data_IF_669554852379
#
_entry.id   IF_669554852379
#
_cell.length_a   1.000
_cell.length_b   1.000
_cell.length_c   1.000
_cell.angle_alpha   90.00
_cell.angle_beta   90.00
_cell.angle_gamma   90.00
#
_symmetry.space_group_name_H-M   'P 1'
#
loop_
_entity.id
_entity.type
_entity.pdbx_description
1 polymer ?
#
# COMPACT_ATOMS: atom_id res chain seq x y z
N UNK A 1 19.18 -11.90 10.76
CA UNK A 1 19.47 -11.17 10.03
C UNK A 1 18.75 -9.88 8.99
N UNK A 2 18.52 -11.43 7.71
CA UNK A 2 17.95 -10.40 6.87
C UNK A 2 16.03 -10.40 7.31
N UNK A 3 15.54 -10.41 8.35
CA UNK A 3 13.94 -9.78 8.75
C UNK A 3 14.15 -8.18 8.78
N UNK A 4 15.19 -7.38 8.78
CA UNK A 4 14.98 -5.97 9.15
C UNK A 4 15.28 -5.68 7.66
N UNK A 5 15.22 -5.97 6.89
CA UNK A 5 15.46 -5.12 5.54
C UNK A 5 13.81 -5.87 4.54
N UNK A 6 13.00 -6.25 5.44
CA UNK A 6 12.16 -6.91 4.77
C UNK A 6 10.58 -5.30 4.36
N UNK A 7 10.86 -4.15 5.47
CA UNK A 7 10.32 -2.83 4.76
C UNK A 7 10.93 -2.23 3.97
N UNK A 8 11.68 -3.00 3.36
CA UNK A 8 12.41 -1.97 1.85
C UNK A 8 11.75 -2.37 0.97
N UNK A 9 10.68 -3.37 0.57
CA UNK A 9 10.57 -4.47 -0.06
C UNK A 9 8.97 -4.49 -0.95
N UNK A 10 8.17 -3.43 -1.05
CA UNK A 10 6.91 -3.08 -1.44
C UNK A 10 7.21 -2.27 -3.03
N UNK A 11 8.36 -1.59 -3.18
CA UNK A 11 8.92 -0.80 -3.63
C UNK A 11 10.22 -1.25 -4.51
N UNK A 12 10.77 -2.53 -3.88
CA UNK A 12 12.14 -2.73 -4.57
C UNK A 12 12.08 -3.50 -5.38
N UNK A 13 13.31 -2.41 -6.66
CA UNK A 13 14.06 -2.82 -7.60
C UNK A 13 13.63 -2.77 -9.00
N UNK A 14 14.13 -1.14 -9.05
CA UNK A 14 14.40 -0.83 -10.52
C UNK A 14 15.59 -0.30 -10.63
N UNK A 15 16.72 -0.66 -11.25
CA UNK A 15 17.73 0.44 -12.01
C UNK A 15 18.75 -0.09 -12.89
N UNK A 16 19.55 0.56 -13.76
CA UNK A 16 19.87 0.45 -14.87
C UNK A 16 19.71 0.98 -16.39
N UNK A 17 20.35 1.48 -17.40
CA UNK A 17 21.94 2.47 -17.00
C UNK A 17 21.84 3.40 -17.69
N UNK A 18 22.79 4.35 -18.07
CA UNK A 18 23.37 5.87 -18.82
C UNK A 18 23.29 5.63 -20.05
N UNK A 19 23.87 7.51 -20.58
CA UNK A 19 24.31 8.32 -20.04
C UNK A 19 23.37 9.83 -21.10
N UNK A 20 24.20 10.64 -20.87
CA UNK A 20 23.44 11.98 -21.60
C UNK A 20 23.71 12.58 -23.11
N UNK A 21 22.79 13.12 -23.17
CA UNK A 21 23.07 15.05 -23.94
C UNK A 21 22.06 15.79 -23.95
N UNK A 22 22.21 16.89 -24.31
CA UNK A 22 20.91 17.85 -23.50
C UNK A 22 20.71 18.56 -25.52
N UNK A 23 19.72 18.99 -25.34
CA UNK A 23 18.93 20.46 -26.06
C UNK A 23 17.51 20.30 -26.22
N UNK A 24 16.78 21.75 -25.68
CA UNK A 24 15.71 22.73 -26.58
C UNK A 24 14.11 21.85 -26.66
N UNK A 25 13.26 22.74 -25.74
CA UNK A 25 12.19 22.43 -25.38
C UNK A 25 11.32 22.61 -26.61
N UNK A 26 9.69 22.74 -26.06
CA UNK A 26 8.72 23.50 -26.82
C UNK A 26 7.56 22.65 -25.67
N UNK A 27 6.95 23.97 -25.23
CA UNK A 27 5.93 23.23 -24.33
C UNK A 27 4.67 23.10 -25.47
N UNK A 28 3.32 22.17 -24.91
CA UNK A 28 1.84 22.11 -25.51
C UNK A 28 1.78 21.12 -24.46
N UNK A 29 0.54 20.84 -24.40
CA UNK A 29 -0.57 22.07 -23.97
C UNK A 29 -1.63 21.60 -23.07
N UNK A 30 -2.67 22.23 -22.58
CA UNK A 30 -3.69 22.10 -21.86
C UNK A 30 -4.96 21.45 -22.49
N UNK A 31 -5.64 20.43 -21.78
CA UNK A 31 -6.92 19.75 -22.73
C UNK A 31 -7.91 20.31 -22.66
N UNK A 32 -8.17 20.40 -23.82
CA UNK A 32 -9.62 21.83 -24.25
C UNK A 32 -10.93 21.07 -23.05
N UNK A 33 -11.59 22.17 -22.71
CA UNK A 33 -13.03 21.70 -22.01
C UNK A 33 -14.20 21.16 -22.97
N UNK A 34 -14.71 20.46 -22.42
CA UNK A 34 -16.36 20.35 -22.57
C UNK A 34 -17.23 18.34 -22.03
N UNK A 35 -16.16 18.01 -21.94
CA UNK A 35 -16.85 16.93 -20.55
C UNK A 35 -15.88 16.94 -19.59
N UNK A 36 -16.67 16.29 -18.48
CA UNK A 36 -15.79 16.10 -17.54
C UNK A 36 -14.85 15.13 -17.38
N UNK A 37 -13.77 15.13 -16.97
CA UNK A 37 -12.76 14.36 -17.07
C UNK A 37 -13.16 12.94 -16.67
N UNK A 38 -14.07 12.03 -16.89
CA UNK A 38 -14.14 10.64 -15.79
C UNK A 38 -13.15 10.19 -15.75
N UNK A 39 -11.99 10.38 -15.91
CA UNK A 39 -10.60 9.51 -15.41
C UNK A 39 -10.45 9.84 -14.59
N UNK A 40 -10.37 10.97 -13.94
CA UNK A 40 -10.14 12.00 -13.02
C UNK A 40 -10.79 11.63 -11.63
N UNK A 41 -11.98 11.73 -12.32
CA UNK A 41 -13.67 11.32 -10.96
C UNK A 41 -13.30 9.25 -10.72
N UNK A 42 -12.65 8.81 -11.28
CA UNK A 42 -12.48 7.29 -11.15
C UNK A 42 -11.64 7.25 -10.12
N UNK A 43 -10.22 8.29 -10.36
CA UNK A 43 -9.01 8.04 -9.96
C UNK A 43 -9.51 8.82 -8.69
N UNK A 44 -10.22 9.69 -8.20
CA UNK A 44 -10.77 9.84 -6.40
C UNK A 44 -11.57 8.59 -6.06
N UNK A 45 -12.11 7.91 -6.76
CA UNK A 45 -12.61 6.74 -6.03
C UNK A 45 -12.25 5.76 -6.20
N UNK A 46 -10.59 5.38 -6.82
CA UNK A 46 -9.70 4.54 -6.09
C UNK A 46 -9.23 5.44 -5.22
N UNK A 47 -8.67 6.52 -4.94
CA UNK A 47 -7.92 7.05 -3.44
C UNK A 47 -8.79 7.25 -2.42
N UNK A 48 -10.35 6.95 -2.39
CA UNK A 48 -11.22 6.28 -1.70
C UNK A 48 -11.39 4.98 -1.31
N UNK A 49 -10.94 4.58 -2.12
CA UNK A 49 -11.01 2.60 -1.84
C UNK A 49 -12.02 2.40 -2.37
N UNK A 50 -12.82 2.97 -3.22
CA UNK A 50 -13.99 2.69 -4.01
C UNK A 50 -13.67 2.46 -5.51
N UNK A 51 -13.53 0.66 -5.64
CA UNK A 51 -12.57 0.45 -7.15
C UNK A 51 -13.82 0.10 -7.54
N UNK A 52 -15.16 -0.51 -7.20
CA UNK A 52 -15.86 -1.11 -7.84
C UNK A 52 -16.53 0.11 -8.55
N UNK A 53 -16.85 1.39 -8.22
CA UNK A 53 -17.73 2.33 -9.09
C UNK A 53 -16.16 3.09 -10.30
N UNK A 54 -15.06 2.93 -9.70
CA UNK A 54 -14.12 3.47 -10.11
C UNK A 54 -13.90 2.37 -11.84
N UNK A 55 -13.40 1.33 -11.36
CA UNK A 55 -13.58 0.46 -12.69
C UNK A 55 -15.00 0.70 -13.44
N UNK A 56 -16.22 0.34 -13.03
CA UNK A 56 -16.92 0.72 -13.74
C UNK A 56 -16.74 2.03 -14.77
N UNK A 57 -16.09 3.32 -13.70
CA UNK A 57 -16.08 4.84 -14.58
C UNK A 57 -15.08 4.48 -16.17
N UNK A 58 -13.93 3.66 -15.67
CA UNK A 58 -12.78 3.61 -16.28
C UNK A 58 -12.96 3.02 -17.66
N UNK A 59 -13.78 1.35 -17.61
CA UNK A 59 -14.34 0.26 -18.86
C UNK A 59 -15.64 1.56 -19.11
N UNK A 60 -16.60 2.25 -19.08
CA UNK A 60 -17.14 3.06 -19.32
C UNK A 60 -16.39 3.81 -20.39
N UNK A 61 -15.54 4.54 -19.92
CA UNK A 61 -14.26 5.50 -20.78
C UNK A 61 -13.87 4.84 -22.01
N UNK A 62 -12.86 3.74 -21.64
CA UNK A 62 -12.57 2.93 -22.29
C UNK A 62 -13.10 2.05 -23.29
N UNK A 63 -14.83 2.09 -23.71
CA UNK A 63 -15.53 2.08 -24.62
C UNK A 63 -15.56 3.05 -25.86
N UNK A 64 -15.22 4.39 -25.36
CA UNK A 64 -15.23 5.42 -26.42
C UNK A 64 -14.03 5.81 -26.37
N UNK A 65 -13.61 5.23 -25.79
CA UNK A 65 -11.79 5.91 -25.60
C UNK A 65 -10.28 5.00 -25.35
N UNK A 66 -10.69 3.56 -26.51
CA UNK A 66 -9.78 2.73 -26.21
C UNK A 66 -8.68 2.57 -26.24
N UNK A 67 -8.01 3.60 -26.55
CA UNK A 67 -6.53 4.06 -26.46
C UNK A 67 -5.87 4.94 -25.43
N UNK A 68 -6.96 5.62 -24.79
CA UNK A 68 -6.71 6.41 -23.21
C UNK A 68 -5.61 5.49 -22.45
N UNK A 69 -4.05 5.72 -22.73
CA UNK A 69 -3.29 5.38 -21.74
C UNK A 69 -3.82 5.11 -20.42
N UNK A 70 -3.97 6.31 -19.72
CA UNK A 70 -4.35 7.09 -18.67
C UNK A 70 -5.09 6.00 -17.50
N UNK A 71 -6.44 6.04 -18.54
CA UNK A 71 -7.60 4.90 -18.11
C UNK A 71 -7.39 3.64 -17.96
N UNK A 72 -6.33 2.68 -19.04
CA UNK A 72 -5.80 1.73 -19.15
C UNK A 72 -4.61 1.20 -17.92
N UNK A 73 -4.25 2.28 -17.60
CA UNK A 73 -3.31 2.46 -16.43
C UNK A 73 -3.99 2.06 -15.14
N UNK A 74 -4.73 3.04 -14.95
CA UNK A 74 -5.89 3.19 -13.71
C UNK A 74 -6.66 1.88 -13.68
N UNK A 75 -7.03 1.31 -14.82
CA UNK A 75 -7.84 0.58 -14.99
C UNK A 75 -6.98 -1.26 -14.22
N UNK A 76 -5.99 -1.40 -14.74
CA UNK A 76 -4.87 -1.97 -14.48
C UNK A 76 -4.49 -1.89 -12.71
N UNK A 77 -4.14 -0.38 -12.13
CA UNK A 77 -4.30 -0.64 -10.78
C UNK A 77 -5.21 -0.74 -10.28
N UNK A 78 -6.35 -0.31 -10.47
CA UNK A 78 -7.89 -0.96 -9.85
C UNK A 78 -8.30 -2.24 -9.45
N UNK A 79 -7.76 -2.94 -10.62
CA UNK A 79 -7.72 -4.52 -10.36
C UNK A 79 -6.47 -4.92 -9.37
N UNK A 80 -5.60 -4.47 -9.15
CA UNK A 80 -4.38 -4.81 -8.40
C UNK A 80 -4.53 -4.75 -6.80
N UNK A 81 -5.06 -2.76 -6.72
CA UNK A 81 -5.28 -2.18 -5.21
C UNK A 81 -6.70 -3.29 -5.12
N UNK A 82 -7.62 -3.45 -5.50
CA UNK A 82 -8.54 -4.54 -5.07
C UNK A 82 -8.05 -5.42 -4.20
N UNK A 83 -7.07 -6.08 -4.88
CA UNK A 83 -6.71 -7.33 -4.27
C UNK A 83 -5.91 -7.22 -3.59
N UNK A 84 -5.08 -6.44 -3.38
CA UNK A 84 -4.08 -6.04 -2.39
C UNK A 84 -4.81 -5.75 -1.09
N UNK A 85 -5.91 -4.95 -1.10
CA UNK A 85 -6.78 -4.59 -0.24
C UNK A 85 -7.80 -5.38 0.67
N UNK A 86 -8.23 -6.42 -0.02
CA UNK A 86 -8.81 -7.91 0.36
C UNK A 86 -7.55 -8.91 0.92
N UNK A 87 -6.87 -8.77 0.64
CA UNK A 87 -5.60 -9.76 1.28
C UNK A 87 -4.79 -9.14 2.52
N UNK A 88 -4.90 -7.45 2.61
CA UNK A 88 -4.68 -6.96 3.79
C UNK A 88 -3.10 -6.36 3.21
N UNK A 89 -2.83 -6.13 2.55
CA UNK A 89 -0.98 -6.36 1.97
C UNK A 89 -1.38 -4.49 1.38
N UNK A 90 -2.51 -3.56 1.24
CA UNK A 90 -2.23 -2.70 1.15
C UNK A 90 -1.67 -1.70 2.40
N UNK A 91 -2.13 -2.21 3.47
CA UNK A 91 -1.55 -1.40 4.85
C UNK A 91 -0.03 -1.62 5.06
N UNK A 92 0.56 -0.50 5.22
CA UNK A 92 2.17 -0.59 5.56
C UNK A 92 2.38 -1.82 6.78
N UNK A 93 1.82 -1.84 8.09
CA UNK A 93 2.14 -2.74 8.54
C UNK A 93 1.91 -4.44 7.92
N UNK A 94 1.50 -4.54 6.72
CA UNK A 94 1.93 -5.71 6.21
C UNK A 94 3.45 -6.27 5.71
N UNK A 95 4.00 -5.05 5.83
CA UNK A 95 5.66 -5.01 5.40
C UNK A 95 6.55 -4.43 6.47
N UNK A 96 5.81 -4.77 7.86
CA UNK A 96 6.99 -4.99 8.90
C UNK A 96 7.49 -6.44 8.84
N UNK A 97 8.64 -6.52 9.88
CA UNK A 97 9.79 -7.60 9.52
C UNK A 97 8.21 -9.22 10.03
N UNK A 98 7.25 -9.03 10.78
CA UNK A 98 5.79 -10.10 10.98
C UNK A 98 4.97 -9.68 10.29
N UNK A 99 5.18 -8.84 9.43
CA UNK A 99 3.86 -8.51 8.57
C UNK A 99 2.93 -9.86 7.58
N UNK A 100 1.66 -9.60 7.30
CA UNK A 100 2.00 -10.50 6.34
C UNK A 100 1.99 -10.99 5.06
N UNK A 101 2.83 -10.02 4.18
CA UNK A 101 3.43 -10.13 3.34
C UNK A 101 4.50 -11.26 3.43
N UNK A 102 5.36 -11.31 4.81
CA UNK A 102 6.48 -12.03 4.64
C UNK A 102 5.91 -13.14 5.27
N UNK A 103 4.38 -13.48 5.42
CA UNK A 103 4.24 -14.66 6.16
C UNK A 103 4.19 -16.39 5.34
N UNK A 104 4.49 -17.77 6.02
CA UNK A 104 4.79 -18.72 4.82
C UNK A 104 3.14 -18.66 4.18
N UNK A 105 3.55 -19.14 2.74
CA UNK A 105 2.46 -19.11 2.55
C UNK A 105 2.73 -18.93 1.02
N UNK A 106 1.69 -19.42 -0.25
CA UNK A 106 1.25 -18.41 -0.94
C UNK A 106 -0.13 -17.46 -0.77
N UNK A 107 -0.46 -16.21 -1.33
CA UNK A 107 -1.30 -15.80 -1.06
C UNK A 107 -2.73 -16.15 -1.87
N UNK A 108 -3.81 -16.80 -1.31
CA UNK A 108 -4.67 -17.31 -1.78
C UNK A 108 -5.23 -16.03 -3.01
N UNK A 109 -5.09 -16.13 -3.98
CA UNK A 109 -5.74 -14.73 -4.60
C UNK A 109 -6.94 -15.06 -5.28
N UNK A 110 -7.94 -14.12 -5.30
CA UNK A 110 -9.10 -14.21 -6.18
C UNK A 110 -9.13 -15.42 -7.63
N UNK A 111 -10.19 -16.44 -7.72
CA UNK A 111 -10.06 -17.17 -8.95
C UNK A 111 -9.83 -16.20 -10.13
N UNK A 112 -9.18 -16.17 -11.41
CA UNK A 112 -9.02 -15.39 -12.56
C UNK A 112 -8.57 -13.54 -12.22
N UNK A 113 -8.40 -13.39 -11.04
CA UNK A 113 -7.64 -12.18 -10.95
C UNK A 113 -6.20 -12.13 -11.51
N UNK A 114 -5.37 -12.81 -12.12
CA UNK A 114 -4.21 -13.00 -12.05
C UNK A 114 -4.37 -12.64 -13.67
N UNK A 115 -5.63 -13.44 -14.25
CA UNK A 115 -5.26 -13.63 -15.93
C UNK A 115 -6.29 -12.03 -16.65
N UNK A 116 -7.12 -11.29 -15.69
CA UNK A 116 -7.63 -10.34 -15.61
C UNK A 116 -6.41 -9.07 -15.71
N UNK A 117 -6.05 -8.72 -14.73
CA UNK A 117 -4.92 -8.04 -14.58
C UNK A 117 -3.48 -8.59 -15.48
N UNK A 118 -3.29 -9.16 -15.46
CA UNK A 118 -2.09 -9.43 -16.70
C UNK A 118 -2.84 -8.79 -18.41
N UNK A 119 -4.11 -9.17 -18.81
CA UNK A 119 -4.31 -8.89 -19.77
C UNK A 119 -5.10 -7.31 -19.94
N UNK A 120 -5.11 -7.02 -18.60
CA UNK A 120 -5.30 -5.56 -18.66
C UNK A 120 -4.10 -4.51 -19.00
N UNK A 121 -2.89 -5.40 -17.98
CA UNK A 121 -1.79 -4.25 -18.42
C UNK A 121 -1.06 -4.32 -19.54
N UNK A 122 -1.04 -6.07 -20.74
CA UNK A 122 -1.07 -6.21 -21.51
C UNK A 122 -1.68 -5.15 -22.69
N UNK A 123 -2.88 -4.59 -22.75
CA UNK A 123 -3.81 -3.96 -23.74
C UNK A 123 -3.35 -2.16 -23.21
N UNK A 124 -2.96 -1.67 -21.97
CA UNK A 124 -1.69 -0.52 -21.65
C UNK A 124 -0.61 -0.30 -22.28
N UNK A 125 0.23 -1.36 -22.21
CA UNK A 125 1.86 -1.85 -22.57
C UNK A 125 1.61 -1.82 -24.24
N UNK A 126 0.43 -2.45 -25.02
CA UNK A 126 0.00 -2.24 -26.30
C UNK A 126 -0.13 -0.81 -26.80
N UNK A 127 -1.27 -0.28 -26.37
CA UNK A 127 -1.51 1.20 -26.58
C UNK A 127 -0.04 2.09 -26.49
N UNK A 128 0.74 2.14 -25.54
CA UNK A 128 1.69 2.86 -25.32
C UNK A 128 3.18 2.57 -26.22
N UNK A 129 3.15 1.20 -26.92
CA UNK A 129 3.73 0.31 -27.49
C UNK A 129 3.90 1.53 -29.05
N UNK A 130 2.70 1.22 -29.71
CA UNK A 130 1.73 1.41 -30.47
C UNK A 130 2.23 3.24 -31.15
N UNK A 131 2.10 3.84 -29.74
CA UNK A 131 2.71 5.04 -30.23
C UNK A 131 3.69 5.52 -29.71
N UNK A 132 4.82 5.00 -29.24
CA UNK A 132 6.03 4.72 -28.98
C UNK A 132 6.98 4.46 -30.32
N UNK A 133 6.07 3.38 -31.47
CA UNK A 133 6.80 3.13 -32.26
C UNK A 133 6.44 4.02 -33.55
N UNK A 134 5.34 5.11 -33.25
CA UNK A 134 5.06 6.06 -34.04
C UNK A 134 5.98 7.55 -33.72
N UNK A 135 5.80 7.95 -32.28
CA UNK A 135 6.84 8.81 -32.09
C UNK A 135 7.59 8.47 -30.90
N UNK A 136 8.91 7.71 -31.00
CA UNK A 136 9.44 7.66 -30.20
C UNK A 136 9.49 8.42 -28.89
N UNK A 137 9.26 9.74 -29.00
CA UNK A 137 9.61 10.62 -28.12
C UNK A 137 7.85 11.25 -26.96
N UNK A 138 7.00 10.01 -27.86
CA UNK A 138 6.02 10.60 -27.18
C UNK A 138 6.07 10.71 -25.41
N UNK A 139 5.59 11.58 -24.48
CA UNK A 139 6.26 11.70 -23.51
C UNK A 139 4.79 11.12 -22.70
N UNK A 140 3.81 11.15 -23.15
CA UNK A 140 2.65 10.61 -22.79
C UNK A 140 2.98 9.05 -22.65
N UNK A 141 3.42 8.39 -23.73
CA UNK A 141 3.52 7.45 -23.66
C UNK A 141 4.32 6.83 -22.81
N UNK A 142 5.44 7.28 -22.87
CA UNK A 142 6.90 7.07 -22.04
C UNK A 142 6.49 6.85 -20.52
N UNK A 143 5.85 7.87 -20.17
CA UNK A 143 5.15 7.73 -18.88
C UNK A 143 4.06 6.64 -18.09
N UNK A 144 3.44 6.41 -19.31
CA UNK A 144 2.59 5.13 -18.75
C UNK A 144 2.78 3.63 -19.73
N UNK A 145 3.92 3.87 -20.43
CA UNK A 145 4.55 2.29 -20.51
C UNK A 145 5.10 2.13 -19.43
N UNK A 146 6.39 3.28 -18.65
CA UNK A 146 6.64 3.36 -17.13
C UNK A 146 6.16 2.72 -16.33
N UNK A 147 5.07 3.45 -16.11
CA UNK A 147 3.35 3.21 -15.23
C UNK A 147 3.59 1.79 -15.05
N UNK A 148 3.23 1.29 -16.34
CA UNK A 148 2.41 -0.59 -16.54
C UNK A 148 3.76 -1.32 -16.40
N UNK A 149 5.03 -1.42 -16.10
CA UNK A 149 6.07 -1.92 -15.58
C UNK A 149 6.35 -1.78 -14.53
N UNK A 150 5.77 -0.40 -13.74
CA UNK A 150 6.11 -0.99 -12.57
C UNK A 150 4.88 -0.93 -11.57
N UNK A 151 3.31 -1.00 -12.43
CA UNK A 151 2.08 -1.93 -11.70
C UNK A 151 2.35 -3.50 -11.61
N UNK A 152 3.15 -3.76 -12.58
CA UNK A 152 3.32 -5.58 -13.10
C UNK A 152 5.01 -5.35 -12.12
N UNK A 153 5.61 -4.90 -12.10
CA UNK A 153 6.98 -5.26 -10.76
C UNK A 153 6.19 -4.79 -9.34
N UNK A 154 5.24 -4.41 -9.33
CA UNK A 154 4.15 -4.81 -7.86
C UNK A 154 3.92 -5.78 -7.44
N UNK A 155 2.53 -6.46 -8.94
CA UNK A 155 2.29 -7.65 -8.80
C UNK A 155 3.42 -8.77 -8.55
N UNK A 156 4.25 -8.52 -9.34
CA UNK A 156 5.48 -9.81 -9.26
C UNK A 156 5.98 -9.58 -8.00
N UNK A 157 6.19 -8.60 -7.01
CA UNK A 157 6.98 -8.60 -5.73
C UNK A 157 5.92 -9.08 -4.68
N UNK A 158 4.95 -8.70 -4.62
CA UNK A 158 3.84 -8.61 -3.46
C UNK A 158 2.90 -9.84 -3.63
N UNK A 159 2.90 -10.11 -4.92
CA UNK A 159 1.65 -11.32 -4.78
C UNK A 159 2.12 -12.83 -5.34
N UNK A 160 3.27 -12.89 -6.33
CA UNK A 160 3.71 -13.77 -6.64
C UNK A 160 5.21 -14.19 -5.99
N UNK A 161 5.77 -13.23 -5.71
CA UNK A 161 7.31 -13.25 -4.60
C UNK A 161 8.34 -13.78 -5.92
N UNK A 162 7.91 -13.27 -6.84
CA UNK A 162 9.12 -13.49 -8.05
C UNK A 162 9.84 -12.44 -8.39
N UNK A 163 11.00 -12.22 -7.47
CA UNK A 163 11.46 -10.86 -6.97
C UNK A 163 12.42 -10.41 -8.14
N UNK A 164 13.01 -11.67 -8.91
CA UNK A 164 13.98 -11.69 -9.89
C UNK A 164 13.12 -10.49 -11.24
N UNK A 165 12.08 -11.38 -11.58
CA UNK A 165 11.00 -10.95 -12.46
C UNK A 165 10.36 -9.65 -12.25
N UNK A 166 10.01 -8.91 -10.61
CA UNK A 166 10.25 -7.81 -10.44
C UNK A 166 11.00 -6.71 -10.71
N UNK A 167 12.17 -7.07 -10.38
CA UNK A 167 13.37 -6.20 -10.96
C UNK A 167 13.60 -6.11 -12.20
N UNK A 168 13.11 -7.12 -13.23
CA UNK A 168 13.26 -6.99 -14.91
C UNK A 168 12.43 -5.97 -14.85
N UNK A 169 11.12 -6.02 -14.66
CA UNK A 169 9.45 -4.99 -14.84
C UNK A 169 10.33 -3.77 -14.60
N UNK A 170 10.84 -3.52 -12.64
CA UNK A 170 10.81 -2.49 -12.68
C UNK A 170 11.97 -1.47 -12.82
N UNK A 171 12.81 -2.23 -13.77
CA UNK A 171 14.20 -1.66 -14.18
C UNK A 171 13.51 -1.09 -15.61
N UNK A 172 12.63 -1.64 -16.56
CA UNK A 172 12.17 -1.13 -17.47
C UNK A 172 11.57 0.20 -17.50
N UNK A 173 10.30 -0.01 -16.20
CA UNK A 173 9.71 1.66 -15.63
C UNK A 173 11.16 2.48 -15.39
N UNK A 174 11.79 2.24 -14.75
CA UNK A 174 12.69 3.46 -14.55
C UNK A 174 13.26 4.14 -15.97
N UNK A 175 13.64 2.70 -16.63
CA UNK A 175 14.20 3.31 -18.01
C UNK A 175 13.30 4.08 -18.84
N UNK A 176 12.31 4.18 -19.19
CA UNK A 176 11.08 4.92 -19.51
C UNK A 176 11.37 6.16 -18.82
N UNK A 177 10.78 6.20 -17.52
CA UNK A 177 10.72 7.26 -17.02
C UNK A 177 12.19 8.05 -17.23
N UNK A 178 13.38 7.24 -17.03
CA UNK A 178 14.52 8.25 -17.54
C UNK A 178 14.93 8.98 -18.30
N UNK A 179 14.11 8.01 -19.62
CA UNK A 179 14.14 8.76 -20.87
C UNK A 179 13.54 9.57 -20.99
N UNK A 180 12.62 9.58 -20.24
CA UNK A 180 11.52 10.56 -20.42
C UNK A 180 11.74 12.28 -19.77
N UNK A 181 12.30 12.13 -18.34
CA UNK A 181 13.33 13.26 -17.87
C UNK A 181 14.63 13.80 -18.39
N UNK A 182 15.28 12.57 -19.50
CA UNK A 182 16.26 13.40 -20.39
C UNK A 182 16.07 14.11 -21.31
N UNK A 183 14.89 13.86 -22.15
CA UNK A 183 13.88 14.81 -22.76
C UNK A 183 13.08 15.91 -22.20
N UNK A 184 12.45 15.58 -21.37
CA UNK A 184 11.75 16.93 -20.48
C UNK A 184 11.96 16.80 -18.79
N UNK A 185 13.11 17.44 -18.68
CA UNK A 185 13.71 17.52 -17.33
C UNK A 185 12.48 18.06 -16.23
N UNK A 186 11.56 18.65 -16.78
CA UNK A 186 10.55 19.92 -16.03
C UNK A 186 9.44 18.71 -15.80
N UNK A 187 9.36 17.39 -16.54
CA UNK A 187 7.80 16.45 -16.41
C UNK A 187 8.13 15.56 -14.84
N UNK A 188 7.89 16.51 -14.10
CA UNK A 188 7.75 15.95 -12.41
C UNK A 188 7.47 14.33 -12.16
N UNK A 189 6.31 13.84 -12.33
CA UNK A 189 5.86 12.50 -12.21
C UNK A 189 6.66 11.65 -12.74
N UNK A 190 7.59 11.80 -13.24
CA UNK A 190 8.87 10.61 -14.20
C UNK A 190 9.37 10.51 -12.60
N UNK A 191 9.70 11.67 -11.78
CA UNK A 191 10.62 11.14 -10.82
C UNK A 191 10.07 10.57 -9.78
N UNK A 192 8.83 9.94 -10.01
CA UNK A 192 7.88 8.90 -8.92
C UNK A 192 8.97 7.78 -8.83
N UNK A 193 9.19 7.09 -9.81
CA UNK A 193 9.68 5.82 -9.82
C UNK A 193 11.15 6.24 -9.98
N UNK A 194 11.61 6.97 -10.13
CA UNK A 194 13.51 7.47 -9.98
C UNK A 194 13.44 7.96 -8.58
N UNK A 195 12.97 8.42 -8.05
CA UNK A 195 13.20 8.66 -6.72
C UNK A 195 12.54 7.89 -5.41
N UNK A 196 11.97 7.05 -5.94
CA UNK A 196 11.71 5.70 -5.20
C UNK A 196 12.78 4.71 -4.98
N UNK A 197 13.42 4.14 -6.87
CA UNK A 197 14.39 3.75 -6.51
C UNK A 197 15.35 3.92 -6.53
N UNK A 198 16.04 5.34 -6.54
CA UNK A 198 17.05 6.04 -5.36
C UNK A 198 16.96 5.97 -4.27
N UNK A 199 15.74 6.26 -3.59
CA UNK A 199 15.35 5.76 -1.52
C UNK A 199 15.84 4.49 -1.35
N UNK A 200 15.57 2.96 -2.22
CA UNK A 200 15.52 2.01 -2.43
C UNK A 200 17.04 1.61 -2.22
N UNK A 201 17.58 2.23 -3.17
CA UNK A 201 19.16 1.68 -3.38
C UNK A 201 19.66 2.01 -2.72
N UNK A 202 19.71 3.55 -1.87
CA UNK A 202 20.27 4.26 -1.00
C UNK A 202 20.03 3.66 0.48
N UNK A 203 18.74 2.82 0.26
CA UNK A 203 18.50 2.41 1.70
C UNK A 203 19.09 0.89 2.44
N UNK A 204 19.77 0.41 0.66
CA UNK A 204 20.94 -0.97 1.25
C UNK A 204 21.65 -1.44 1.96
N UNK A 205 22.11 -2.46 2.84
CA UNK A 205 23.26 -2.13 3.63
C UNK A 205 24.79 -2.17 2.22
N UNK A 206 25.38 -1.50 3.08
CA UNK A 206 26.35 -1.15 2.25
C UNK A 206 27.37 -2.45 1.60
N UNK A 207 27.44 -3.61 2.15
CA UNK A 207 28.04 -4.72 1.23
C UNK A 207 26.92 -4.96 -0.13
N UNK A 208 25.54 -5.05 -0.05
CA UNK A 208 24.53 -5.00 -1.30
C UNK A 208 24.81 -3.98 -1.79
N UNK A 209 24.74 -2.61 -1.30
CA UNK A 209 25.16 -1.40 -2.03
C UNK A 209 26.61 -1.59 -3.05
N UNK A 210 27.51 -2.22 -2.03
CA UNK A 210 29.16 -2.17 -3.44
C UNK A 210 28.43 -3.53 -4.41
N UNK A 211 28.00 -4.26 -4.27
CA UNK A 211 27.58 -5.68 -5.08
C UNK A 211 26.47 -4.55 -6.29
N UNK A 212 25.58 -4.04 -5.56
CA UNK A 212 24.77 -3.01 -6.96
C UNK A 212 24.98 -2.06 -7.36
N UNK A 213 26.12 -1.41 -7.08
CA UNK A 213 26.89 -0.02 -7.89
C UNK A 213 27.78 -0.81 -8.70
N UNK A 214 28.75 -2.01 -8.75
CA UNK A 214 28.80 -2.95 -9.58
C UNK A 214 28.27 -3.21 -10.97
N UNK A 215 26.89 -3.36 -10.90
CA UNK A 215 26.10 -3.87 -11.56
C UNK A 215 25.31 -2.64 -12.15
N UNK A 216 25.89 -1.21 -11.64
CA UNK A 216 25.58 -0.17 -12.32
C UNK A 216 24.54 0.72 -11.39
N UNK A 217 23.95 -0.02 -10.47
CA UNK A 217 22.62 0.72 -9.68
C UNK A 217 23.17 1.19 -8.12
N UNK A 218 23.11 2.78 -8.51
CA UNK A 218 22.97 3.58 -7.61
C UNK A 218 22.42 4.23 -7.34
N UNK A 219 22.06 4.94 -5.65
CA UNK A 219 21.04 5.54 -5.37
C UNK A 219 21.29 6.35 -4.21
N UNK A 220 20.20 7.20 -4.31
CA UNK A 220 20.94 8.65 -2.25
C UNK A 220 19.27 8.21 -1.84
N UNK A 221 19.57 7.88 -0.41
CA UNK A 221 18.54 8.21 0.24
C UNK A 221 17.86 9.60 0.38
N UNK A 222 18.65 10.39 0.82
CA UNK A 222 17.81 11.68 0.74
C UNK A 222 17.70 11.98 -1.01
N UNK A 223 18.63 11.91 -1.87
CA UNK A 223 17.96 12.47 -3.03
C UNK A 223 16.46 11.60 -3.34
N UNK A 224 16.46 10.05 -3.31
CA UNK A 224 15.01 9.87 -3.53
C UNK A 224 13.81 10.66 -3.01
N UNK A 225 14.47 10.62 -1.38
CA UNK A 225 13.32 11.35 -0.47
C UNK A 225 13.13 12.60 -1.09
N UNK A 226 13.61 13.95 -1.62
CA UNK A 226 13.41 14.94 -2.52
C UNK A 226 13.08 14.84 -4.00
N UNK A 227 13.13 14.45 -4.24
CA UNK A 227 12.52 13.42 -5.70
C UNK A 227 11.09 13.11 -5.22
N UNK A 228 10.89 12.31 -4.78
CA UNK A 228 10.12 11.82 -4.36
C UNK A 228 8.90 13.61 -3.67
N UNK A 229 9.70 14.12 -2.49
CA UNK A 229 8.81 15.46 -2.62
C UNK A 229 8.33 16.27 -3.43
N UNK A 230 9.22 16.60 -4.27
CA UNK A 230 8.77 17.58 -5.69
C UNK A 230 7.79 16.90 -6.11
N UNK A 231 7.81 15.34 -6.42
CA UNK A 231 6.38 15.12 -7.22
C UNK A 231 5.01 15.36 -6.34
N UNK A 232 5.04 14.95 -4.67
CA UNK A 232 4.18 15.64 -3.84
C UNK A 232 3.30 16.66 -4.19
N UNK A 233 4.50 17.94 -4.32
CA UNK A 233 4.05 19.10 -4.40
C UNK A 233 4.16 19.38 -6.00
N UNK A 234 4.44 19.05 -6.82
CA UNK A 234 4.41 20.10 -8.44
C UNK A 234 3.91 18.49 -9.38
N UNK A 235 3.66 17.53 -9.24
CA UNK A 235 3.67 16.76 -9.53
C UNK A 235 2.23 16.95 -10.22
N UNK A 236 1.58 16.35 -11.35
CA UNK A 236 0.19 15.70 -12.22
C UNK A 236 -0.81 14.75 -11.27
N UNK A 237 0.10 13.73 -12.80
CA UNK A 237 -0.84 12.11 -12.56
C UNK A 237 -0.23 11.76 -10.74
N UNK A 238 1.17 11.79 -10.22
CA UNK A 238 1.74 11.32 -9.63
C UNK A 238 1.80 11.81 -7.81
N UNK A 239 0.95 12.68 -8.14
CA UNK A 239 1.42 13.96 -6.94
C UNK A 239 0.85 13.09 -5.42
N UNK A 240 -0.21 12.69 -5.55
CA UNK A 240 -0.90 11.57 -4.60
C UNK A 240 -0.30 10.41 -4.24
N UNK A 241 0.14 9.77 -4.97
CA UNK A 241 1.07 8.28 -5.31
C UNK A 241 2.72 8.82 -4.53
N UNK A 242 3.01 10.10 -4.87
CA UNK A 242 4.55 10.51 -4.15
C UNK A 242 3.91 10.40 -2.75
N UNK A 243 2.81 11.33 -2.15
CA UNK A 243 2.29 11.46 -1.30
C UNK A 243 1.86 10.32 0.05
N UNK A 244 1.59 9.27 -0.74
CA UNK A 244 1.71 7.85 0.04
C UNK A 244 2.71 7.14 0.16
N UNK A 245 3.36 7.06 -0.46
CA UNK A 245 4.60 6.20 -0.56
C UNK A 245 5.43 7.52 0.17
N UNK A 246 5.41 9.14 0.76
CA UNK A 246 6.54 9.48 1.65
C UNK A 246 5.59 9.53 2.61
N UNK A 247 4.50 8.97 3.36
CA UNK A 247 4.03 8.50 4.46
C UNK A 247 4.74 7.77 4.89
N UNK A 248 4.61 6.59 3.88
CA UNK A 248 5.72 4.90 4.36
C UNK A 248 7.02 5.07 4.74
N UNK A 249 7.20 6.09 3.33
CA UNK A 249 9.15 6.47 4.03
C UNK A 249 9.63 7.72 5.36
N UNK A 250 8.85 8.40 5.02
CA UNK A 250 8.79 9.16 6.90
C UNK A 250 8.52 8.78 7.89
N UNK A 251 7.37 7.54 7.97
CA UNK A 251 7.21 6.97 9.42
C UNK A 251 8.18 5.51 9.71
N UNK A 252 8.89 5.24 8.36
CA UNK A 252 9.79 4.67 8.63
C UNK A 252 11.14 4.96 9.23
N UNK A 253 11.73 6.49 8.65
CA UNK A 253 13.12 6.73 9.08
C UNK A 253 12.88 7.96 9.95
N UNK A 254 11.43 7.85 10.61
CA UNK A 254 10.66 8.38 11.95
C UNK A 254 10.60 9.96 11.72
N UNK A 255 10.26 10.45 11.00
CA UNK A 255 9.72 11.75 10.55
C UNK A 255 8.70 12.04 10.60
N UNK A 256 7.99 11.44 11.63
CA UNK A 256 6.64 11.49 12.02
C UNK A 256 5.71 12.77 11.68
N UNK A 257 6.08 13.89 12.13
CA UNK A 257 5.42 15.16 11.78
C UNK A 257 5.29 15.75 9.98
N UNK A 258 6.30 15.02 9.64
CA UNK A 258 6.17 15.19 8.40
C UNK A 258 5.07 14.06 7.62
N UNK A 259 5.30 12.72 7.78
CA UNK A 259 3.92 11.62 7.80
C UNK A 259 2.96 12.30 8.41
N UNK A 260 2.50 12.73 9.39
CA UNK A 260 1.22 13.23 9.82
C UNK A 260 0.43 14.46 9.04
N UNK A 261 1.50 15.14 8.63
CA UNK A 261 1.00 16.41 7.69
C UNK A 261 0.29 16.09 6.59
N UNK A 262 1.26 15.07 6.01
CA UNK A 262 0.73 14.61 4.39
C UNK A 262 -0.32 13.40 4.72
N UNK A 263 -0.89 12.60 5.73
CA UNK A 263 -2.03 12.04 6.19
C UNK A 263 -2.89 12.96 6.50
N UNK A 264 -2.64 13.94 7.23
CA UNK A 264 -3.99 15.21 7.61
C UNK A 264 -4.59 15.72 6.37
N UNK A 265 -3.52 15.74 5.46
CA UNK A 265 -4.56 16.42 3.83
C UNK A 265 -4.72 15.09 2.81
N UNK A 266 -4.00 14.09 2.43
CA UNK A 266 -4.71 13.04 2.36
C UNK A 266 -6.33 12.60 2.69
N UNK A 267 -6.31 12.53 4.41
CA UNK A 267 -7.42 11.99 4.58
C UNK A 267 -8.85 13.52 4.44
N UNK A 268 -8.11 14.69 4.35
CA UNK A 268 -9.12 15.40 4.55
C UNK A 268 -9.51 15.61 2.53
N UNK A 269 -8.77 14.94 1.98
CA UNK A 269 -8.99 15.05 0.46
C UNK A 269 -9.76 13.65 0.00
N UNK A 270 -9.60 12.87 0.77
CA UNK A 270 -10.47 11.39 0.53
C UNK A 270 -10.80 10.69 1.61
N UNK A 271 -11.82 11.50 2.12
CA UNK A 271 -12.69 10.74 3.44
C UNK A 271 -13.06 9.42 3.62
N UNK A 272 -13.21 8.94 2.28
CA UNK A 272 -13.41 7.24 2.40
C UNK A 272 -12.66 6.42 2.55
N UNK A 273 -11.06 7.08 2.32
CA UNK A 273 -9.86 6.23 2.30
C UNK A 273 -9.74 6.12 4.54
N UNK A 274 -10.54 5.13 4.62
CA UNK A 274 -10.14 4.32 5.95
C UNK A 274 -8.63 3.83 6.19
N UNK A 275 -7.59 3.83 5.38
CA UNK A 275 -6.67 3.45 5.41
C UNK A 275 -5.37 4.47 6.48
N UNK A 276 -5.68 6.03 5.54
CA UNK A 276 -5.39 7.07 5.57
C UNK A 276 -5.29 7.19 7.42
N UNK A 277 -6.18 7.27 8.02
CA UNK A 277 -6.49 7.45 9.36
C UNK A 277 -6.15 6.02 10.14
N UNK A 278 -6.33 4.58 9.85
CA UNK A 278 -5.38 4.05 10.04
C UNK A 278 -3.43 4.16 10.26
N UNK A 279 -3.37 4.21 8.92
CA UNK A 279 -1.61 4.95 8.91
C UNK A 279 -1.42 6.10 10.38
N UNK A 280 -2.55 6.82 10.07
CA UNK A 280 -2.27 8.15 11.60
C UNK A 280 -2.01 6.99 12.80
N UNK A 281 -3.41 6.67 12.77
CA UNK A 281 -2.96 6.14 14.36
C UNK A 281 -1.81 5.13 14.56
N UNK A 282 -1.42 4.59 13.65
CA UNK A 282 -0.16 3.63 13.61
C UNK A 282 0.95 4.49 13.55
N UNK A 283 1.10 5.51 13.38
CA UNK A 283 2.12 6.85 13.35
C UNK A 283 2.36 7.22 14.82
N UNK A 284 0.63 7.29 15.66
CA UNK A 284 0.98 8.13 16.84
C UNK A 284 1.04 6.53 18.05
N UNK A 285 0.59 5.21 17.33
CA UNK A 285 1.53 4.05 18.27
C UNK A 285 2.92 4.17 18.30
N UNK A 286 3.54 4.03 17.16
CA UNK A 286 5.25 4.01 16.85
C UNK A 286 5.48 5.11 17.51
N UNK A 287 5.01 6.88 18.34
CA UNK A 287 5.21 7.37 18.93
C UNK A 287 5.24 7.51 20.21
N UNK A 288 4.28 6.02 20.81
CA UNK A 288 3.64 5.86 22.23
C UNK A 288 2.56 7.14 22.46
N UNK A 289 1.86 7.59 21.74
CA UNK A 289 0.97 8.52 21.68
C UNK A 289 -0.34 8.02 21.61
N UNK A 290 0.00 7.29 22.97
CA UNK A 290 -1.77 6.16 22.90
C UNK A 290 -3.10 7.11 23.08
N UNK A 291 -3.05 8.37 23.75
CA UNK A 291 -3.84 9.27 23.51
C UNK A 291 -4.86 9.76 21.64
N UNK A 292 -3.85 10.05 20.81
CA UNK A 292 -3.61 10.78 19.77
C UNK A 292 -4.48 8.94 18.82
N UNK A 293 -3.89 8.25 19.49
CA UNK A 293 -4.06 6.83 18.61
C UNK A 293 -5.59 6.20 19.12
N UNK A 294 -6.11 6.81 20.20
CA UNK A 294 -7.43 6.12 20.47
C UNK A 294 -8.16 7.19 19.94
N UNK A 295 -8.21 8.53 19.92
CA UNK A 295 -8.84 9.42 19.41
C UNK A 295 -9.23 8.94 17.93
N UNK A 296 -8.27 8.69 17.28
CA UNK A 296 -8.19 8.32 15.81
C UNK A 296 -9.06 7.21 15.35
N UNK A 297 -8.44 5.77 16.45
CA UNK A 297 -9.72 4.59 16.58
C UNK A 297 -10.52 4.75 16.99
N UNK A 298 -10.92 5.60 17.60
CA UNK A 298 -12.44 6.02 18.33
C UNK A 298 -13.31 6.66 17.21
N UNK A 299 -13.03 7.25 15.93
CA UNK A 299 -13.15 8.14 14.95
C UNK A 299 -13.89 6.67 13.83
N UNK A 300 -12.74 6.29 14.24
CA UNK A 300 -13.16 4.75 12.50
C UNK A 300 -14.13 3.57 13.58
N UNK A 301 -14.06 3.49 14.96
CA UNK A 301 -15.28 3.08 15.52
C UNK A 301 -16.33 3.41 15.69
N UNK A 302 -16.23 4.46 15.84
CA UNK A 302 -18.05 5.32 15.70
C UNK A 302 -18.10 5.07 13.79
N UNK A 303 -17.32 5.26 12.75
CA UNK A 303 -18.12 5.18 11.67
C UNK A 303 -18.81 4.11 11.24
N UNK A 304 -17.70 2.35 11.90
CA UNK A 304 -17.67 1.31 11.38
C UNK A 304 -19.48 1.10 12.23
N UNK A 305 -19.95 1.68 13.42
CA UNK A 305 -20.75 1.29 14.01
C UNK A 305 -22.32 2.03 13.31
N UNK A 306 -21.78 3.72 12.86
CA UNK A 306 -23.04 3.61 11.79
C UNK A 306 -23.20 3.23 10.56
N UNK A 307 -22.50 3.03 10.19
CA UNK A 307 -22.03 1.97 9.03
C UNK A 307 -21.74 3.05 7.53
N UNK A 308 -20.91 4.21 8.32
CA UNK A 308 -20.87 5.11 7.40
C UNK A 308 -20.43 4.75 5.69
N UNK A 309 -21.05 5.68 5.24
CA UNK A 309 -21.16 5.40 3.51
C UNK A 309 -19.36 5.71 3.04
N UNK A 310 -18.70 4.80 2.27
CA UNK A 310 -17.71 5.28 1.99
C UNK A 310 -16.49 3.65 2.49
N UNK A 311 -16.91 3.28 4.20
CA UNK A 311 -16.47 2.26 4.90
C UNK A 311 -17.26 1.42 4.76
N UNK A 312 -17.57 0.59 3.36
CA UNK A 312 -18.32 -0.51 3.59
C UNK A 312 -17.10 -1.66 3.56
N UNK A 313 -16.00 -1.57 2.91
CA UNK A 313 -14.20 -1.91 2.64
C UNK A 313 -13.65 -2.12 4.08
N UNK A 314 -14.17 -1.71 5.21
CA UNK A 314 -13.23 -1.44 6.04
C UNK A 314 -13.10 -2.91 6.86
N UNK A 315 -12.01 -3.44 7.54
CA UNK A 315 -11.93 -4.58 8.33
C UNK A 315 -12.07 -4.20 9.33
N UNK A 316 -13.29 -4.58 10.07
CA UNK A 316 -13.94 -4.47 11.31
C UNK A 316 -13.06 -5.26 12.10
N UNK A 317 -13.01 -5.94 12.30
CA UNK A 317 -12.50 -7.38 12.99
C UNK A 317 -10.59 -6.90 13.53
N UNK A 318 -10.17 -6.22 12.38
CA UNK A 318 -8.60 -5.65 12.35
C UNK A 318 -8.93 -3.83 13.69
N UNK A 319 -9.85 -3.50 13.16
CA UNK A 319 -10.08 -2.36 13.80
C UNK A 319 -10.45 -2.34 15.06
N UNK A 320 -11.39 -2.82 15.67
CA UNK A 320 -11.41 -3.59 16.74
C UNK A 320 -10.58 -3.63 17.70
N UNK A 321 -9.80 -4.53 17.07
CA UNK A 321 -8.51 -5.23 17.52
C UNK A 321 -7.36 -4.29 18.30
N UNK A 322 -7.03 -3.43 17.17
CA UNK A 322 -6.39 -2.18 17.14
C UNK A 322 -6.70 -1.39 18.16
N UNK A 323 -7.94 -0.66 18.13
CA UNK A 323 -8.60 -0.08 19.21
C UNK A 323 -8.62 -0.79 20.40
N UNK A 324 -8.91 -1.84 20.71
CA UNK A 324 -8.82 -2.51 22.03
C UNK A 324 -7.36 -2.38 22.73
N UNK A 325 -6.15 -2.81 21.82
CA UNK A 325 -4.77 -2.77 22.15
C UNK A 325 -4.47 -1.05 22.51
N UNK A 326 -4.95 0.08 22.17
CA UNK A 326 -4.82 1.33 22.27
C UNK A 326 -5.27 1.62 23.82
N UNK A 327 -6.54 1.10 23.77
CA UNK A 327 -7.47 1.12 25.10
C UNK A 327 -6.52 0.62 26.37
N UNK A 328 -6.23 -0.47 26.17
CA UNK A 328 -5.22 -1.33 27.25
C UNK A 328 -3.87 -0.89 27.06
N UNK A 329 -3.19 -0.05 26.27
CA UNK A 329 -2.08 0.60 26.80
C UNK A 329 -2.09 2.14 27.55
N UNK A 330 -3.36 2.54 27.03
CA UNK A 330 -3.91 3.59 28.52
C UNK A 330 -4.76 3.23 29.36
N UNK A 331 -5.07 2.08 29.97
CA UNK A 331 -5.09 1.88 30.88
C UNK A 331 -6.55 1.44 31.59
N UNK A 332 -7.03 1.54 30.09
CA UNK A 332 -8.80 1.32 29.96
C UNK A 332 -8.96 -0.52 30.02
N UNK A 333 -9.06 -1.26 31.06
CA UNK A 333 -9.26 -2.85 30.85
C UNK A 333 -10.62 -2.87 29.93
N UNK A 334 -11.70 -2.30 30.11
CA UNK A 334 -12.83 -2.80 30.26
C UNK A 334 -12.96 -2.51 28.65
N UNK A 335 -12.90 -1.44 28.24
CA UNK A 335 -12.73 -0.84 27.56
C UNK A 335 -12.61 -1.62 26.25
N UNK A 336 -11.20 -2.16 26.34
CA UNK A 336 -10.25 -2.93 25.90
C UNK A 336 -11.13 -4.41 25.64
N UNK A 337 -11.47 -4.44 26.44
CA UNK A 337 -12.53 -6.46 26.58
C UNK A 337 -13.51 -5.72 25.46
N UNK A 338 -14.35 -4.77 25.52
CA UNK A 338 -15.46 -4.99 24.92
C UNK A 338 -15.11 -4.59 23.24
N UNK A 339 -13.85 -3.96 22.97
CA UNK A 339 -13.45 -4.01 21.55
C UNK A 339 -13.54 -5.46 21.43
N UNK A 340 -12.75 -5.79 22.18
CA UNK A 340 -11.88 -7.47 21.73
C UNK A 340 -13.26 -8.51 21.40
N UNK A 341 -13.99 -8.36 22.37
CA UNK A 341 -15.51 -9.00 22.51
C UNK A 341 -16.03 -8.58 20.91
N UNK A 342 -16.53 -7.38 20.35
CA UNK A 342 -16.95 -6.97 19.06
C UNK A 342 -16.21 -7.17 18.42
N UNK A 343 -14.70 -7.35 18.16
CA UNK A 343 -13.67 -7.72 17.34
C UNK A 343 -13.91 -9.28 16.58
N UNK A 344 -14.03 -10.03 17.81
CA UNK A 344 -14.83 -11.78 18.00
C UNK A 344 -15.96 -11.84 17.72
N UNK A 345 -16.59 -11.12 17.70
CA UNK A 345 -17.83 -11.43 17.29
C UNK A 345 -18.59 -11.24 15.87
N UNK A 346 -18.03 -10.59 15.04
CA UNK A 346 -17.99 -10.09 13.66
C UNK A 346 -18.04 -11.61 12.45
N UNK A 347 -17.67 -12.73 13.13
CA UNK A 347 -17.31 -13.94 12.21
C UNK A 347 -18.69 -14.08 10.97
N UNK A 348 -17.64 -14.63 9.83
CA UNK A 348 -17.91 -15.68 9.09
C UNK A 348 -16.31 -15.73 8.72
N UNK A 349 -15.61 -16.87 9.01
CA UNK A 349 -14.73 -17.50 8.67
C UNK A 349 -12.74 -17.18 9.25
N UNK A 350 -12.10 -17.14 8.53
CA UNK A 350 -10.56 -17.88 8.81
C UNK A 350 -10.35 -15.99 9.28
N UNK A 351 -10.91 -15.44 9.83
CA UNK A 351 -10.56 -14.03 9.87
C UNK A 351 -9.40 -14.09 10.83
N UNK A 352 -8.18 -13.75 10.74
CA UNK A 352 -7.27 -13.98 12.53
C UNK A 352 -6.85 -12.62 12.99
N UNK A 353 -7.43 -11.63 12.83
CA UNK A 353 -7.58 -10.36 13.51
C UNK A 353 -8.61 -10.40 14.35
N UNK A 354 -9.82 -11.48 14.22
CA UNK A 354 -10.56 -11.58 15.47
C UNK A 354 -9.90 -12.88 16.22
N UNK A 355 -9.52 -13.88 16.05
CA UNK A 355 -8.51 -14.58 16.79
C UNK A 355 -7.69 -13.65 17.85
N UNK A 356 -6.79 -12.94 16.87
CA UNK A 356 -5.92 -11.88 17.87
C UNK A 356 -6.54 -10.92 18.67
N UNK A 357 -7.71 -10.76 18.06
CA UNK A 357 -8.74 -10.33 19.76
C UNK A 357 -9.06 -11.35 20.54
N UNK A 358 -9.27 -12.02 20.73
CA UNK A 358 -9.31 -13.51 21.60
C UNK A 358 -8.65 -13.85 22.09
N UNK A 359 -7.26 -13.75 21.71
CA UNK A 359 -6.31 -14.30 22.53
C UNK A 359 -5.72 -12.57 23.11
N UNK A 360 -5.38 -11.16 22.75
CA UNK A 360 -5.75 -10.43 23.58
C UNK A 360 -6.33 -10.23 25.03
N UNK A 361 -8.07 -10.43 24.71
CA UNK A 361 -8.64 -10.90 25.85
C UNK A 361 -8.36 -11.80 26.82
N UNK A 362 -8.23 -12.81 25.93
CA UNK A 362 -7.28 -14.11 27.09
C UNK A 362 -6.60 -13.68 27.89
N UNK A 363 -5.62 -12.84 27.91
CA UNK A 363 -4.49 -12.07 28.37
C UNK A 363 -4.32 -11.36 29.00
N UNK A 364 -5.62 -10.27 29.08
CA UNK A 364 -6.10 -9.73 29.90
C UNK A 364 -6.83 -9.58 30.87
N UNK A 365 -7.56 -10.69 30.72
CA UNK A 365 -8.70 -11.50 31.53
C UNK A 365 -7.52 -12.12 32.46
N UNK A 366 -7.36 -13.06 32.09
CA UNK A 366 -5.56 -13.67 33.22
C UNK A 366 -4.95 -12.52 33.81
N UNK A 367 -4.60 -11.73 33.68
CA UNK A 367 -4.33 -10.60 34.36
C UNK A 367 -5.09 -9.81 34.83
N UNK A 368 -6.40 -9.78 34.89
CA UNK A 368 -7.85 -9.48 35.58
C UNK A 368 -7.97 -10.11 36.68
N UNK A 369 -7.28 -11.55 36.87
CA UNK A 369 -7.92 -12.78 37.53
C UNK A 369 -9.01 -13.42 37.64
N UNK A 370 -9.59 -13.44 36.15
CA UNK A 370 -10.87 -13.72 35.62
C UNK A 370 -10.59 -15.09 34.44
N UNK A 371 -10.15 -16.08 35.13
CA UNK A 371 -9.70 -17.49 34.50
C UNK A 371 -10.35 -18.43 33.73
N UNK A 372 -11.70 -18.18 34.00
CA UNK A 372 -12.80 -19.14 33.15
C UNK A 372 -12.82 -18.01 31.92
N UNK A 373 -12.82 -16.80 32.00
CA UNK A 373 -13.09 -15.84 30.50
C UNK A 373 -11.83 -16.41 29.60
N UNK A 374 -10.75 -16.11 30.62
CA UNK A 374 -9.34 -16.37 29.25
C UNK A 374 -9.36 -17.70 28.80
N UNK A 375 -9.71 -18.53 29.81
CA UNK A 375 -9.69 -20.23 29.36
C UNK A 375 -10.26 -20.68 28.18
N UNK A 376 -11.92 -19.56 28.16
CA UNK A 376 -12.46 -19.93 27.21
C UNK A 376 -12.26 -19.10 25.92
N UNK A 377 -11.80 -18.04 25.65
CA UNK A 377 -10.79 -17.56 24.38
C UNK A 377 -9.90 -18.33 24.04
N UNK A 378 -8.41 -18.75 25.09
CA UNK A 378 -7.26 -19.66 24.49
C UNK A 378 -8.33 -21.04 24.07
N UNK A 379 -9.44 -21.99 24.44
CA UNK A 379 -10.01 -22.63 24.18
C UNK A 379 -10.64 -22.41 22.53
N UNK A 380 -11.14 -21.49 22.86
CA UNK A 380 -11.50 -21.08 21.26
C UNK A 380 -10.39 -20.65 20.02
N UNK A 381 -9.74 -20.33 20.54
CA UNK A 381 -8.30 -19.73 19.23
C UNK A 381 -8.08 -21.40 19.29
N UNK A 382 -7.42 -21.71 19.94
CA UNK A 382 -7.00 -23.36 19.77
C UNK A 382 -7.36 -24.29 18.85
N UNK A 383 -8.72 -23.99 18.86
CA UNK A 383 -9.80 -25.23 18.63
C UNK A 383 -9.99 -24.41 17.37
N UNK A 384 -10.19 -23.37 16.72
CA UNK A 384 -10.34 -22.95 15.38
C UNK A 384 -9.13 -22.89 14.83
N UNK A 385 -8.03 -22.21 14.76
CA UNK A 385 -6.81 -21.96 14.04
C UNK A 385 -5.46 -22.63 15.10
N UNK A 386 -5.55 -24.26 15.28
CA UNK A 386 -4.43 -24.82 16.29
C UNK A 386 -2.71 -24.44 14.84
N UNK A 387 -3.10 -24.61 13.34
CA UNK A 387 -1.66 -24.86 12.65
C UNK A 387 -1.41 -23.15 13.18
N UNK A 388 -2.20 -22.42 13.11
CA UNK A 388 -1.62 -20.44 12.96
C UNK A 388 -0.82 -20.45 14.45
N UNK A 389 -0.07 -19.60 13.76
CA UNK A 389 0.88 -18.42 15.32
C UNK A 389 -0.26 -18.53 16.61
N UNK A 390 -1.27 -17.82 16.09
CA UNK A 390 -1.99 -17.75 17.12
C UNK A 390 -2.44 -18.92 17.70
N UNK A 391 -3.04 -19.89 17.50
CA UNK A 391 -3.83 -21.12 17.61
C UNK A 391 -2.60 -22.00 18.40
N UNK A 392 -1.19 -21.82 18.33
CA UNK A 392 -0.19 -22.24 18.94
C UNK A 392 0.33 -21.64 20.41
N UNK A 393 -0.29 -20.15 20.24
CA UNK A 393 0.22 -19.43 21.42
C UNK A 393 -1.08 -19.99 22.58
N UNK A 394 -2.25 -20.04 21.94
CA UNK A 394 -3.17 -20.53 23.08
C UNK A 394 -3.16 -21.88 23.23
N UNK A 395 -2.92 -22.56 22.23
CA UNK A 395 -2.78 -23.92 22.79
C UNK A 395 -1.07 -24.22 24.38
N UNK A 396 -0.24 -23.19 24.12
CA UNK A 396 0.95 -22.88 24.90
C UNK A 396 0.12 -22.21 26.00
N UNK A 397 -0.30 -21.55 26.21
CA UNK A 397 -1.37 -20.71 27.46
C UNK A 397 -1.86 -21.84 28.06
N UNK A 398 -2.69 -22.69 27.61
CA UNK A 398 -3.69 -23.96 28.06
C UNK A 398 -2.75 -24.61 28.92
N UNK A 399 -1.55 -25.11 28.20
CA UNK A 399 -0.87 -25.70 29.18
C UNK A 399 -0.22 -25.31 30.34
N UNK A 400 -0.08 -23.99 30.38
CA UNK A 400 0.68 -23.47 31.51
C UNK A 400 -0.88 -22.74 32.55
N UNK A 401 -1.77 -23.34 32.54
CA UNK A 401 -2.88 -23.15 33.21
C UNK A 401 -3.71 -24.21 34.16
N UNK A 402 -2.68 -25.72 34.20
CA UNK A 402 -2.45 -27.23 34.63
C UNK A 402 -1.26 -26.84 35.06
#
# INVERSE_FOLDING_TARGET
MLRKFAIIHSVALLAGMAPATSALGTQVGAPASGCPDRVEEALADLYNLQFLPARQALEAWLREHPEDLRALNYLSNAILDQELLKEGLFASEAYTNKGDVFRKGKTALTPGFEKEFLASLEKAQKAAGDRLQKNPEDQDALYWAGMAHAARSEFHFILERSYLTALREGSEARKYHLKLCKLNPSYVDALLVIGLGDYVAGSLPWYVKVLASLAGFRGSRPRGLAELKRVSEEGHWARVDAKIILVTLYRRDKMYPEALALLDELVRSYPGNFLGPMEMAAVYEDQNNWLAAAKVYGGLVRKLHEHARGYELMPAAKILYRAGRVYERLGEPEEALQLYDAASGQLPGANLDAYRANLAAAELDRRLNRPAEALRNYRRVAGAVPNTEEGKAALRALQSYH
#
